data_IF_749523930720
#
_entry.id   IF_749523930720
#
_cell.length_a   1.000
_cell.length_b   1.000
_cell.length_c   1.000
_cell.angle_alpha   90.00
_cell.angle_beta   90.00
_cell.angle_gamma   90.00
#
_symmetry.space_group_name_H-M   'P 1'
#
loop_
_entity.id
_entity.type
_entity.pdbx_description
1 polymer ?
#
# COMPACT_ATOMS: atom_id res chain seq x y z
N UNK A 1 8.84 37.77 -46.15
CA UNK A 1 9.36 37.80 -47.66
C UNK A 1 10.56 37.33 -47.00
N UNK A 2 11.28 36.75 -47.42
CA UNK A 2 12.80 35.81 -47.51
C UNK A 2 12.75 34.82 -46.48
N UNK A 3 12.89 33.49 -47.30
CA UNK A 3 13.87 32.60 -47.58
C UNK A 3 15.27 32.27 -47.07
N UNK A 4 14.85 30.87 -46.32
CA UNK A 4 16.37 29.36 -46.94
C UNK A 4 17.42 29.48 -46.20
N UNK A 5 17.47 28.54 -45.42
CA UNK A 5 18.29 27.35 -46.33
C UNK A 5 18.32 26.01 -45.67
N UNK A 6 17.94 25.02 -46.31
CA UNK A 6 18.49 23.54 -45.95
C UNK A 6 19.36 22.54 -45.14
N UNK A 7 18.56 21.74 -44.55
CA UNK A 7 19.47 20.46 -44.93
C UNK A 7 18.76 18.99 -44.24
N UNK A 8 17.95 18.69 -44.88
CA UNK A 8 17.70 17.05 -45.57
C UNK A 8 18.63 16.30 -44.09
N UNK A 9 17.26 15.02 -44.12
CA UNK A 9 17.60 13.75 -44.69
C UNK A 9 16.03 12.65 -44.22
N UNK A 10 15.48 12.41 -45.48
CA UNK A 10 14.39 11.23 -45.37
C UNK A 10 14.63 9.95 -45.78
N UNK A 11 14.08 9.05 -45.31
CA UNK A 11 14.00 7.25 -45.40
C UNK A 11 12.52 7.05 -45.25
N UNK A 12 11.11 7.02 -46.65
CA UNK A 12 10.42 6.05 -45.83
C UNK A 12 10.43 5.10 -47.26
N UNK A 13 10.22 3.81 -47.63
CA UNK A 13 10.30 2.88 -48.48
C UNK A 13 9.93 1.69 -48.35
N UNK A 14 8.75 1.18 -48.53
CA UNK A 14 7.99 0.16 -48.39
C UNK A 14 8.34 -0.68 -49.88
N UNK A 15 7.65 -1.96 -50.00
CA UNK A 15 7.54 -3.06 -49.98
C UNK A 15 7.98 -4.11 -50.65
N UNK A 16 8.05 -5.57 -50.37
CA UNK A 16 8.10 -6.23 -51.49
C UNK A 16 7.38 -7.57 -50.89
N UNK A 17 6.38 -8.62 -51.64
CA UNK A 17 5.84 -9.67 -51.47
C UNK A 17 6.69 -10.69 -52.25
N UNK A 18 6.43 -12.13 -51.84
CA UNK A 18 6.66 -13.55 -53.09
C UNK A 18 6.44 -14.69 -52.08
N UNK A 19 5.25 -15.05 -52.46
CA UNK A 19 4.86 -16.57 -51.82
C UNK A 19 5.58 -18.11 -53.02
N UNK A 20 6.25 -18.88 -52.15
CA UNK A 20 5.74 -20.11 -53.17
C UNK A 20 5.82 -21.09 -51.50
N UNK A 21 4.63 -22.02 -51.62
CA UNK A 21 5.05 -23.19 -50.34
C UNK A 21 5.28 -24.72 -50.54
N UNK A 22 5.45 -25.40 -49.54
CA UNK A 22 5.62 -26.91 -49.44
C UNK A 22 4.85 -27.10 -48.02
N UNK A 23 4.52 -27.75 -47.66
CA UNK A 23 3.83 -28.81 -46.48
C UNK A 23 3.77 -28.71 -44.90
N UNK A 24 2.97 -28.45 -44.64
CA UNK A 24 1.92 -28.86 -43.83
C UNK A 24 1.65 -30.48 -42.99
N UNK A 25 1.88 -30.60 -41.61
CA UNK A 25 1.21 -31.13 -40.80
C UNK A 25 0.77 -30.36 -39.42
N UNK A 26 0.21 -29.43 -39.32
CA UNK A 26 -0.51 -30.04 -38.50
C UNK A 26 -1.33 -30.07 -36.41
N UNK A 27 -1.82 -29.06 -36.37
CA UNK A 27 -2.15 -29.16 -34.84
C UNK A 27 -0.92 -28.80 -33.49
N UNK A 28 -1.57 -28.24 -32.12
CA UNK A 28 -2.09 -26.70 -32.61
C UNK A 28 -2.06 -25.69 -31.53
N UNK A 29 -2.61 -24.42 -32.09
CA UNK A 29 -2.71 -23.00 -31.74
C UNK A 29 -2.57 -23.01 -30.00
N UNK A 30 -1.39 -22.25 -29.71
CA UNK A 30 -1.38 -21.56 -28.40
C UNK A 30 -1.97 -19.79 -28.72
N UNK A 31 -3.15 -19.85 -28.39
CA UNK A 31 -4.18 -18.76 -28.18
C UNK A 31 -3.41 -17.87 -27.19
N UNK A 32 -2.78 -16.93 -27.30
CA UNK A 32 -2.23 -15.94 -26.49
C UNK A 32 -3.24 -14.44 -25.61
N UNK A 33 -4.58 -15.65 -24.95
CA UNK A 33 -5.71 -15.10 -24.27
C UNK A 33 -4.61 -14.45 -23.16
N UNK A 34 -5.28 -13.20 -22.88
CA UNK A 34 -4.97 -12.53 -21.68
C UNK A 34 -4.74 -12.54 -20.74
N UNK A 35 -3.39 -12.68 -19.79
CA UNK A 35 -3.08 -12.94 -18.79
C UNK A 35 -3.98 -11.98 -17.47
N UNK A 36 -4.75 -12.78 -17.33
CA UNK A 36 -5.95 -12.61 -16.24
C UNK A 36 -4.64 -12.77 -14.87
N UNK A 37 -5.06 -11.45 -14.19
CA UNK A 37 -4.42 -11.32 -13.06
C UNK A 37 -4.53 -12.88 -12.19
N UNK A 38 -3.55 -13.92 -11.69
CA UNK A 38 -4.21 -14.59 -10.84
C UNK A 38 -4.19 -14.30 -9.51
N UNK A 39 -5.66 -14.29 -9.10
CA UNK A 39 -6.37 -13.75 -7.73
C UNK A 39 -5.53 -14.75 -6.66
N UNK A 40 -4.76 -13.95 -6.08
CA UNK A 40 -4.14 -15.44 -4.81
C UNK A 40 -5.48 -15.25 -3.98
N UNK A 41 -6.13 -16.47 -4.55
CA UNK A 41 -7.35 -16.81 -3.38
C UNK A 41 -6.47 -18.02 -2.94
N UNK A 42 -5.99 -17.93 -1.81
CA UNK A 42 -5.76 -18.94 -1.06
C UNK A 42 -7.17 -19.17 -0.52
N UNK A 43 -7.28 -20.72 -0.54
CA UNK A 43 -8.40 -21.35 0.18
C UNK A 43 -8.25 -21.44 1.62
N UNK A 44 -8.55 -20.31 2.37
CA UNK A 44 -8.49 -19.82 3.78
C UNK A 44 -9.32 -20.22 4.84
N UNK A 45 -10.09 -21.45 3.77
CA UNK A 45 -11.75 -21.54 5.01
C UNK A 45 -12.10 -20.32 5.49
N UNK A 46 -11.87 -19.25 5.20
CA UNK A 46 -11.92 -18.13 6.05
C UNK A 46 -13.71 -17.86 5.00
N UNK A 47 -14.83 -17.79 6.13
CA UNK A 47 -15.76 -16.61 5.79
C UNK A 47 -15.70 -15.83 5.12
N UNK A 48 -16.83 -15.57 3.80
CA UNK A 48 -16.40 -13.80 2.78
C UNK A 48 -16.79 -12.63 3.98
N UNK A 49 -15.47 -11.61 3.71
CA UNK A 49 -16.33 -10.32 4.73
C UNK A 49 -17.21 -10.21 4.98
N UNK A 50 -18.86 -9.98 4.65
CA UNK A 50 -20.10 -10.00 4.77
C UNK A 50 -20.33 -11.12 5.57
N UNK A 51 -19.74 -12.17 5.73
CA UNK A 51 -20.16 -12.94 6.62
C UNK A 51 -19.44 -12.84 8.07
N UNK A 52 -18.58 -12.17 7.99
CA UNK A 52 -17.53 -12.19 9.27
C UNK A 52 -17.82 -11.22 10.66
N UNK A 53 -17.99 -11.79 11.31
CA UNK A 53 -18.51 -10.36 12.45
C UNK A 53 -17.13 -9.25 12.25
N UNK A 54 -17.73 -8.14 12.63
CA UNK A 54 -17.06 -6.41 12.79
C UNK A 54 -15.52 -6.51 12.86
N UNK A 55 -14.88 -6.83 12.54
CA UNK A 55 -13.29 -6.74 12.90
C UNK A 55 -13.33 -5.47 14.42
N UNK A 56 -13.18 -5.46 15.72
CA UNK A 56 -12.85 -5.10 16.63
C UNK A 56 -11.52 -4.16 16.43
N UNK A 57 -10.96 -3.15 15.98
CA UNK A 57 -9.93 -2.45 16.23
C UNK A 57 -8.99 -2.77 17.29
N UNK A 58 -7.46 -3.50 17.15
CA UNK A 58 -6.92 -2.77 18.22
C UNK A 58 -6.75 -1.86 18.99
N UNK A 59 -6.67 -1.59 20.62
CA UNK A 59 -5.79 -0.31 20.74
C UNK A 59 -4.46 -0.02 20.56
N UNK A 60 -3.86 1.03 20.49
CA UNK A 60 -2.43 0.88 20.78
C UNK A 60 -1.92 -0.12 21.42
N UNK A 61 -0.60 -0.75 20.90
CA UNK A 61 0.48 -1.91 21.51
C UNK A 61 0.39 -1.33 23.02
N UNK A 62 0.81 -0.15 23.09
CA UNK A 62 1.39 0.86 24.78
C UNK A 62 0.38 0.74 25.79
N UNK A 63 -0.74 0.83 24.75
CA UNK A 63 -2.10 0.84 26.05
C UNK A 63 -3.11 -0.11 25.88
N UNK A 64 -2.46 -1.64 25.41
CA UNK A 64 -3.28 -2.94 25.10
C UNK A 64 -2.46 -4.44 26.04
N UNK A 65 -3.06 -4.72 26.59
CA UNK A 65 -2.74 -6.06 27.03
C UNK A 65 -1.89 -6.38 26.32
N UNK A 66 -0.70 -6.88 27.06
CA UNK A 66 0.31 -7.58 26.23
C UNK A 66 0.33 -8.90 25.46
N UNK A 67 -1.09 -9.73 25.86
CA UNK A 67 -1.51 -10.96 25.40
C UNK A 67 -2.46 -10.63 23.83
N UNK A 68 -2.41 -9.81 23.57
CA UNK A 68 -3.20 -9.37 22.74
C UNK A 68 -2.06 -9.58 21.34
N UNK A 69 -2.63 -10.95 20.51
CA UNK A 69 -2.21 -11.20 19.27
C UNK A 69 -2.67 -10.21 18.35
N UNK A 70 -1.64 -9.91 17.28
CA UNK A 70 -1.98 -9.36 16.07
C UNK A 70 -2.34 -9.94 14.89
N UNK A 71 -3.17 -9.53 14.07
CA UNK A 71 -3.86 -10.14 13.16
C UNK A 71 -4.54 -11.34 13.64
N UNK A 72 -5.94 -11.72 13.44
CA UNK A 72 -6.27 -13.00 13.76
C UNK A 72 -5.24 -13.99 12.78
N UNK A 73 -4.70 -14.54 12.87
CA UNK A 73 -4.28 -15.85 12.48
C UNK A 73 -5.37 -16.70 12.06
N UNK A 74 -5.61 -16.86 11.04
CA UNK A 74 -6.67 -17.60 10.06
C UNK A 74 -6.04 -19.64 10.96
N UNK A 75 -6.11 -19.90 12.00
CA UNK A 75 -6.22 -21.25 12.55
C UNK A 75 -5.67 -22.11 11.60
N UNK A 76 -4.57 -22.50 11.72
CA UNK A 76 -4.10 -23.97 11.32
C UNK A 76 -3.83 -24.56 12.62
N UNK A 77 -5.19 -25.57 13.06
CA UNK A 77 -4.91 -25.98 14.62
C UNK A 77 -3.19 -27.18 14.44
N UNK A 78 -2.63 -26.47 15.21
CA UNK A 78 -1.58 -27.15 15.58
C UNK A 78 -0.70 -26.98 16.54
N UNK A 79 -0.35 -27.15 17.79
CA UNK A 79 0.07 -26.70 18.76
C UNK A 79 1.51 -26.07 19.15
N UNK A 80 1.70 -25.39 18.30
CA UNK A 80 3.13 -24.27 18.65
C UNK A 80 2.63 -23.63 20.23
N UNK A 81 3.93 -23.96 20.72
CA UNK A 81 3.99 -23.10 22.12
C UNK A 81 4.25 -22.07 21.95
N UNK A 82 3.34 -21.03 22.63
CA UNK A 82 3.01 -19.82 23.03
C UNK A 82 4.18 -19.35 23.71
N UNK A 83 5.28 -18.89 22.88
CA UNK A 83 6.12 -17.63 23.54
C UNK A 83 6.22 -16.32 24.04
N UNK A 84 6.07 -16.51 25.53
CA UNK A 84 5.85 -15.49 26.53
C UNK A 84 6.30 -14.45 25.74
N UNK A 85 5.57 -12.93 25.20
CA UNK A 85 6.38 -11.91 24.98
C UNK A 85 7.77 -11.36 26.17
N UNK A 86 8.57 -10.81 25.51
CA UNK A 86 9.47 -10.13 27.09
C UNK A 86 8.75 -8.45 26.89
N UNK A 87 9.03 -8.26 28.66
CA UNK A 87 8.52 -7.12 28.69
C UNK A 87 9.20 -6.27 28.42
N UNK A 88 9.34 -5.42 27.09
CA UNK A 88 9.88 -4.33 26.06
C UNK A 88 9.52 -3.04 27.32
N UNK A 89 10.65 -2.39 27.42
CA UNK A 89 11.09 -1.04 27.96
C UNK A 89 10.67 0.03 27.13
N UNK A 90 9.43 0.92 27.06
CA UNK A 90 9.13 1.74 25.81
C UNK A 90 10.46 3.15 26.10
N UNK A 91 11.06 2.52 24.69
CA UNK A 91 12.61 3.77 24.92
C UNK A 91 11.69 4.47 23.86
N UNK A 92 11.23 5.80 24.74
CA UNK A 92 11.21 7.16 24.00
C UNK A 92 12.00 7.57 22.78
N UNK A 93 11.35 8.13 21.98
CA UNK A 93 11.95 9.13 20.87
C UNK A 93 12.86 9.32 20.98
N UNK A 94 13.99 8.72 20.66
CA UNK A 94 15.86 9.71 20.72
C UNK A 94 15.83 10.76 19.35
N UNK A 95 16.56 11.61 19.70
CA UNK A 95 16.88 12.47 18.38
C UNK A 95 17.27 11.80 17.18
N UNK A 96 18.07 10.75 17.47
CA UNK A 96 18.99 9.69 16.38
C UNK A 96 17.82 9.03 15.46
N UNK A 97 16.38 8.82 16.34
CA UNK A 97 15.42 7.87 15.94
C UNK A 97 14.54 8.96 14.95
N UNK A 98 14.18 9.96 15.67
CA UNK A 98 13.55 11.35 15.29
C UNK A 98 14.56 11.38 13.41
N UNK A 99 15.63 11.88 13.87
CA UNK A 99 16.25 11.97 12.44
C UNK A 99 16.16 11.25 11.71
N UNK A 100 16.09 9.90 12.09
CA UNK A 100 16.42 8.58 10.98
C UNK A 100 15.12 8.56 10.37
N UNK A 101 13.41 8.81 10.71
CA UNK A 101 12.69 8.95 10.33
C UNK A 101 12.25 10.12 9.45
N UNK A 102 13.31 11.30 9.63
CA UNK A 102 12.70 12.48 8.74
C UNK A 102 13.70 11.88 7.53
N UNK A 103 15.01 11.61 7.50
CA UNK A 103 15.67 11.50 6.42
C UNK A 103 15.15 10.67 5.78
N UNK A 104 14.78 8.84 5.90
CA UNK A 104 13.90 8.24 5.07
C UNK A 104 12.81 8.57 4.41
N UNK A 105 12.13 9.19 5.11
CA UNK A 105 10.51 10.23 4.61
C UNK A 105 11.46 10.81 3.66
N UNK A 106 12.25 11.75 3.78
CA UNK A 106 12.59 12.71 2.25
C UNK A 106 12.88 12.50 1.38
N UNK A 107 14.31 11.00 1.80
CA UNK A 107 14.78 10.34 0.46
C UNK A 107 13.57 9.74 -0.42
N UNK A 108 12.66 9.12 0.53
CA UNK A 108 11.39 8.76 -0.11
C UNK A 108 10.48 9.44 -1.03
N UNK A 109 9.90 10.73 -0.47
CA UNK A 109 9.34 11.53 -0.79
C UNK A 109 9.99 12.13 -2.38
N UNK A 110 11.16 12.30 -1.82
CA UNK A 110 11.91 13.07 -3.82
C UNK A 110 11.73 11.94 -4.60
N UNK A 111 11.60 10.33 -3.89
CA UNK A 111 11.51 9.19 -5.72
C UNK A 111 10.21 9.23 -5.46
N UNK A 112 9.24 9.43 -4.52
CA UNK A 112 7.99 9.42 -5.15
C UNK A 112 7.34 10.76 -5.92
N UNK A 113 7.81 11.65 -5.42
CA UNK A 113 7.41 13.07 -6.75
C UNK A 113 8.27 13.12 -7.78
N UNK A 114 9.26 12.49 -8.08
CA UNK A 114 10.07 11.92 -9.22
C UNK A 114 9.24 11.16 -9.96
N UNK A 115 8.56 10.04 -9.31
CA UNK A 115 8.03 8.80 -9.94
C UNK A 115 6.62 9.41 -10.83
N UNK A 116 6.07 10.37 -9.66
CA UNK A 116 4.51 11.23 -10.43
C UNK A 116 5.12 11.96 -11.37
N UNK A 117 5.67 12.79 -11.85
CA UNK A 117 6.15 13.79 -12.51
C UNK A 117 6.45 13.20 -13.92
N UNK A 118 7.20 11.84 -13.47
CA UNK A 118 7.65 10.93 -15.02
C UNK A 118 6.63 10.04 -15.28
N UNK A 119 5.35 10.03 -14.31
CA UNK A 119 3.79 9.18 -14.87
C UNK A 119 4.63 7.90 -14.23
N UNK A 120 5.45 7.44 -14.28
CA UNK A 120 6.19 6.40 -13.83
C UNK A 120 5.46 5.43 -12.29
N UNK A 121 4.34 5.01 -12.51
CA UNK A 121 3.60 4.77 -11.35
C UNK A 121 3.11 3.67 -11.06
N UNK A 122 4.33 2.74 -11.98
CA UNK A 122 4.30 1.38 -11.83
C UNK A 122 5.41 1.10 -10.41
N UNK A 123 5.99 1.58 -10.37
CA UNK A 123 7.40 1.69 -9.64
C UNK A 123 7.40 2.32 -8.55
N UNK A 124 6.61 3.36 -8.07
CA UNK A 124 5.59 3.53 -6.67
C UNK A 124 5.34 2.02 -5.67
N UNK A 125 4.67 1.08 -6.76
CA UNK A 125 4.22 0.00 -5.92
C UNK A 125 5.54 -1.22 -5.52
N UNK A 126 6.46 -1.00 -6.08
CA UNK A 126 7.77 -1.58 -5.79
C UNK A 126 8.91 -1.34 -4.92
N UNK A 127 8.61 0.13 -4.27
CA UNK A 127 9.07 0.38 -3.60
C UNK A 127 8.54 0.42 -2.00
N UNK A 128 10.31 0.49 -1.09
CA UNK A 128 9.41 -0.35 0.30
C UNK A 128 9.67 0.32 1.43
N UNK A 129 8.84 1.73 1.71
CA UNK A 129 9.00 2.63 2.80
C UNK A 129 7.82 2.15 3.70
N UNK A 130 6.99 1.26 3.69
CA UNK A 130 6.01 1.39 4.83
C UNK A 130 6.32 1.57 5.99
N UNK A 131 7.16 1.16 6.15
CA UNK A 131 7.50 1.43 7.74
C UNK A 131 7.70 2.37 8.80
N UNK A 132 8.75 3.98 7.36
CA UNK A 132 9.08 5.24 7.71
C UNK A 132 8.16 5.65 7.31
N UNK A 133 7.25 6.02 6.37
CA UNK A 133 6.35 6.72 5.82
C UNK A 133 4.70 6.54 6.08
N UNK A 134 4.57 5.54 6.75
CA UNK A 134 3.08 5.03 7.20
C UNK A 134 3.85 4.04 8.57
N UNK A 135 4.73 4.60 10.08
CA UNK A 135 4.64 4.31 10.96
C UNK A 135 3.64 3.46 11.79
N UNK A 136 3.51 2.56 12.62
CA UNK A 136 2.88 2.08 13.14
C UNK A 136 3.47 1.01 14.60
N UNK A 137 2.53 0.44 15.52
CA UNK A 137 2.81 0.44 17.00
C UNK A 137 3.46 -1.10 17.27
N UNK A 138 3.81 -1.95 15.76
CA UNK A 138 4.13 -3.30 15.67
C UNK A 138 4.75 -3.80 14.00
N UNK A 139 4.94 -2.84 13.58
CA UNK A 139 6.00 -3.22 12.66
C UNK A 139 7.18 -3.81 12.34
N UNK A 140 7.72 -4.52 11.46
CA UNK A 140 9.20 -5.65 11.52
C UNK A 140 10.25 -4.72 11.40
N UNK A 141 10.35 -3.80 10.87
CA UNK A 141 11.50 -2.61 11.53
C UNK A 141 11.01 -1.83 12.50
N UNK A 142 11.56 -2.52 13.46
CA UNK A 142 11.37 -2.19 15.01
C UNK A 142 11.94 -0.69 15.35
N UNK A 143 12.94 -0.17 14.64
CA UNK A 143 13.66 1.14 14.77
C UNK A 143 12.40 2.59 14.45
N UNK A 144 11.33 1.77 13.50
CA UNK A 144 10.10 3.02 12.93
C UNK A 144 9.06 2.42 13.42
N UNK A 145 9.24 1.85 14.71
CA UNK A 145 7.57 1.21 15.45
C UNK A 145 7.51 2.59 16.37
N UNK A 146 6.28 3.30 16.44
CA UNK A 146 5.79 4.06 17.33
C UNK A 146 5.80 3.31 18.91
N UNK A 147 5.85 3.76 19.74
CA UNK A 147 5.93 2.89 21.05
C UNK A 147 5.05 3.50 21.84
N UNK A 148 4.53 5.29 21.86
CA UNK A 148 4.12 5.64 22.82
C UNK A 148 3.38 6.42 22.46
N UNK A 149 2.50 7.19 22.90
CA UNK A 149 1.99 8.41 23.21
C UNK A 149 2.80 10.12 22.12
N UNK A 150 4.40 9.96 23.03
CA UNK A 150 4.81 10.84 22.96
C UNK A 150 5.64 10.52 21.80
N UNK A 151 5.98 9.41 21.15
CA UNK A 151 6.79 9.03 19.70
C UNK A 151 6.09 9.75 19.24
N UNK A 152 4.33 9.67 18.97
CA UNK A 152 3.01 9.99 18.33
C UNK A 152 3.41 11.83 17.84
N UNK A 153 3.38 12.33 19.47
CA UNK A 153 3.66 13.67 19.58
C UNK A 153 4.80 14.68 19.34
N UNK A 154 5.93 13.59 19.76
CA UNK A 154 6.85 14.15 18.51
C UNK A 154 6.73 14.41 17.67
N UNK A 155 6.67 13.35 16.49
CA UNK A 155 6.35 12.94 14.81
C UNK A 155 5.47 13.92 14.61
N UNK A 156 4.70 14.35 15.11
CA UNK A 156 3.10 15.54 14.89
C UNK A 156 4.22 16.96 15.28
N UNK A 157 4.46 16.93 16.16
CA UNK A 157 5.13 18.29 16.31
C UNK A 157 6.20 18.70 15.89
N UNK A 158 6.89 17.89 14.88
CA UNK A 158 7.80 18.29 13.54
C UNK A 158 6.76 18.37 12.25
N UNK A 159 6.70 20.22 12.03
CA UNK A 159 5.88 20.47 11.11
C UNK A 159 6.42 20.03 9.58
N UNK A 160 7.68 19.92 9.61
CA UNK A 160 8.28 18.95 7.83
C UNK A 160 7.74 17.59 7.79
N UNK A 161 7.87 17.14 8.68
CA UNK A 161 7.87 15.57 8.83
C UNK A 161 6.21 15.72 8.65
N UNK A 162 5.76 15.86 9.14
CA UNK A 162 4.13 16.26 8.93
C UNK A 162 3.51 15.99 7.51
N UNK A 163 3.45 17.35 7.35
CA UNK A 163 3.58 17.71 5.68
C UNK A 163 3.97 16.78 5.03
N UNK A 164 5.36 16.12 5.24
CA UNK A 164 5.84 15.17 4.41
C UNK A 164 5.26 13.68 4.63
N UNK A 165 4.43 13.47 6.04
CA UNK A 165 3.71 11.97 6.21
C UNK A 165 2.10 12.55 5.31
N UNK A 166 1.41 13.67 5.17
CA UNK A 166 0.34 13.98 4.30
C UNK A 166 0.78 13.69 3.20
N UNK A 167 1.64 14.68 2.32
CA UNK A 167 2.10 14.06 0.93
C UNK A 167 2.52 12.69 0.45
N UNK A 168 3.15 11.61 1.47
CA UNK A 168 3.14 10.26 1.08
C UNK A 168 2.00 9.59 1.51
N UNK A 169 1.02 10.05 2.15
CA UNK A 169 -0.64 9.78 2.04
C UNK A 169 -1.17 9.53 0.89
N UNK A 170 -1.00 11.25 0.00
CA UNK A 170 -1.79 11.53 -1.01
C UNK A 170 -1.03 10.70 -2.40
N UNK A 171 0.58 10.81 -2.23
CA UNK A 171 0.99 10.46 -3.51
C UNK A 171 0.63 8.83 -3.35
N UNK A 172 0.93 8.16 -2.27
CA UNK A 172 0.43 6.66 -2.65
C UNK A 172 -1.04 6.44 -2.52
N UNK A 173 -1.69 6.99 -2.12
CA UNK A 173 -3.45 6.34 -2.60
C UNK A 173 -3.31 7.60 -4.09
N UNK A 174 -3.24 7.97 -4.52
CA UNK A 174 -2.92 8.28 -6.03
C UNK A 174 -2.59 7.59 -7.22
N UNK A 175 -1.40 6.84 -6.63
CA UNK A 175 -0.74 5.89 -7.37
C UNK A 175 -1.95 4.49 -7.38
N UNK A 176 -2.75 4.54 -6.57
CA UNK A 176 -3.98 3.67 -6.71
C UNK A 176 -5.42 4.16 -7.20
N UNK A 177 -5.02 5.38 -7.62
CA UNK A 177 -6.09 5.97 -8.38
C UNK A 177 -7.20 6.11 -7.34
N UNK A 178 -6.87 6.88 -6.26
CA UNK A 178 -7.48 7.68 -5.29
C UNK A 178 -7.11 9.16 -4.70
N UNK A 179 -8.07 10.01 -5.00
CA UNK A 179 -7.77 11.39 -4.29
C UNK A 179 -8.04 11.33 -2.88
N UNK A 180 -7.55 11.50 -1.91
CA UNK A 180 -7.21 11.76 -0.74
C UNK A 180 -7.91 12.85 -0.16
N UNK A 181 -7.84 14.07 -1.09
CA UNK A 181 -8.55 15.13 -0.41
C UNK A 181 -10.01 14.94 -0.89
N UNK A 182 -10.06 14.92 -2.11
CA UNK A 182 -11.65 14.99 -3.15
C UNK A 182 -12.54 13.28 -2.32
N UNK A 183 -11.87 12.52 -2.00
CA UNK A 183 -12.25 11.63 -1.09
C UNK A 183 -12.69 10.93 -2.55
N UNK A 184 -12.32 10.40 -3.72
CA UNK A 184 -12.99 10.22 -4.85
C UNK A 184 -11.39 9.06 -5.48
N UNK A 185 -12.36 8.33 -6.52
CA UNK A 185 -11.47 7.80 -7.50
C UNK A 185 -10.82 8.78 -8.60
N UNK A 186 -9.68 8.73 -9.58
CA UNK A 186 -9.35 9.55 -10.51
C UNK A 186 -9.13 8.52 -11.86
N UNK A 187 -9.69 9.55 -12.81
CA UNK A 187 -8.91 8.55 -14.07
C UNK A 187 -7.51 7.57 -13.80
N UNK A 188 -7.03 6.75 -14.27
CA UNK A 188 -6.06 5.76 -13.79
C UNK A 188 -5.04 6.21 -15.13
N UNK A 189 -4.31 6.97 -14.73
CA UNK A 189 -2.94 6.49 -15.60
C UNK A 189 -2.16 5.46 -15.85
N UNK A 190 -1.79 5.11 -16.80
CA UNK A 190 -0.50 3.54 -16.86
C UNK A 190 0.18 3.52 -15.48
N UNK A 191 -0.17 2.35 -15.24
CA UNK A 191 0.48 1.65 -14.15
C UNK A 191 0.19 2.47 -12.51
N UNK A 192 -1.00 3.33 -12.76
CA UNK A 192 -1.78 3.16 -11.39
C UNK A 192 -2.77 1.64 -11.39
N UNK A 193 -3.18 2.04 -9.85
CA UNK A 193 -4.29 1.17 -9.51
C UNK A 193 -3.89 0.05 -8.64
N UNK A 194 -4.78 -0.04 -8.03
CA UNK A 194 -4.47 -0.88 -6.94
C UNK A 194 -4.06 -2.23 -6.96
N UNK A 195 -3.03 -2.41 -6.47
CA UNK A 195 -2.35 -3.78 -6.96
C UNK A 195 -1.78 -5.19 -5.80
N UNK A 196 -2.90 -5.21 -5.18
CA UNK A 196 -3.03 -6.24 -3.46
C UNK A 196 -2.52 -5.88 -2.82
N UNK A 197 -1.70 -4.88 -2.04
CA UNK A 197 -1.02 -4.43 -1.71
C UNK A 197 -2.03 -4.08 0.13
N UNK A 198 -2.41 -5.03 -0.04
CA UNK A 198 -3.10 -5.36 1.73
C UNK A 198 -2.44 -4.67 2.59
N UNK A 199 -1.44 -5.06 2.82
CA UNK A 199 -0.42 -4.43 4.01
C UNK A 199 -0.56 -3.60 3.95
N UNK A 200 0.30 -2.65 3.03
CA UNK A 200 0.38 -1.16 2.94
C UNK A 200 -0.62 -0.48 3.31
N UNK A 201 -1.75 -0.65 2.66
CA UNK A 201 -3.04 -0.18 3.13
C UNK A 201 -3.89 0.01 4.32
N UNK A 202 -3.62 -1.54 5.25
CA UNK A 202 -3.60 -2.00 6.39
C UNK A 202 -2.64 -0.82 7.40
N UNK A 203 -1.65 -1.00 6.84
CA UNK A 203 -0.43 0.05 7.71
C UNK A 203 -0.47 1.45 7.80
N UNK A 204 -1.21 2.09 5.98
CA UNK A 204 -1.74 3.25 6.47
C UNK A 204 -2.67 3.59 7.14
N UNK A 205 -3.85 2.78 7.27
CA UNK A 205 -5.01 3.12 7.86
C UNK A 205 -4.74 3.31 9.75
N UNK A 206 -3.74 2.36 9.77
CA UNK A 206 -3.34 2.06 11.09
C UNK A 206 -2.24 3.24 11.86
N UNK A 207 -1.67 3.90 11.11
CA UNK A 207 -0.81 4.90 10.83
C UNK A 207 -1.70 6.02 11.39
N UNK A 208 -2.63 6.12 9.93
CA UNK A 208 -3.62 7.54 10.47
C UNK A 208 -4.45 7.57 11.35
N UNK A 209 -4.83 6.12 11.90
CA UNK A 209 -5.68 6.28 12.89
C UNK A 209 -4.83 6.28 14.25
N UNK A 210 -3.36 5.88 14.54
CA UNK A 210 -2.19 6.11 15.70
C UNK A 210 -2.18 7.89 15.48
N UNK A 211 -1.85 8.12 14.93
CA UNK A 211 -1.63 9.73 14.79
C UNK A 211 -2.74 10.68 14.78
N UNK A 212 -4.06 9.81 14.34
CA UNK A 212 -5.28 10.66 15.04
C UNK A 212 -5.91 11.63 14.09
N UNK A 213 -5.03 11.03 12.49
CA UNK A 213 -5.67 11.96 11.12
C UNK A 213 -7.23 11.60 10.54
N UNK A 214 -8.00 12.02 11.25
CA UNK A 214 -9.20 12.10 11.50
C UNK A 214 -9.84 11.79 9.74
N UNK A 215 -9.39 12.92 8.93
CA UNK A 215 -10.05 13.12 7.77
C UNK A 215 -9.55 12.35 6.71
N UNK A 216 -8.10 11.87 6.63
CA UNK A 216 -7.54 11.04 6.39
C UNK A 216 -8.10 9.73 6.15
N UNK A 217 -7.80 9.35 7.67
CA UNK A 217 -8.67 8.42 8.01
C UNK A 217 -9.84 7.69 7.41
N UNK A 218 -10.72 8.23 7.36
CA UNK A 218 -12.16 8.38 6.19
C UNK A 218 -11.81 8.28 5.10
N UNK A 219 -11.03 9.14 4.28
CA UNK A 219 -11.18 8.76 2.87
C UNK A 219 -10.20 7.87 2.67
N UNK A 220 -8.73 6.89 3.03
CA UNK A 220 -8.58 5.84 2.96
C UNK A 220 -9.48 4.84 3.36
N UNK A 221 -10.21 4.75 4.52
CA UNK A 221 -10.86 4.02 4.60
C UNK A 221 -12.57 3.43 3.60
N UNK A 222 -12.51 4.94 3.24
CA UNK A 222 -13.06 5.27 1.80
C UNK A 222 -13.00 4.50 0.83
N UNK A 223 -11.58 4.42 0.63
CA UNK A 223 -10.83 4.12 -0.90
C UNK A 223 -11.16 2.34 -0.11
N UNK A 224 -10.48 2.11 1.04
CA UNK A 224 -10.49 0.13 1.21
C UNK A 224 -11.79 -0.11 1.01
N UNK A 225 -13.17 0.56 1.45
CA UNK A 225 -14.14 0.03 1.00
C UNK A 225 -14.59 -0.34 -0.43
N UNK A 226 -14.20 0.49 -1.56
CA UNK A 226 -14.49 1.10 -2.87
C UNK A 226 -13.35 -0.69 -3.27
N UNK A 227 -11.96 -0.61 -3.16
CA UNK A 227 -11.46 -1.75 -3.08
C UNK A 227 -11.89 -3.11 -2.73
N UNK A 228 -12.63 -3.10 -1.61
CA UNK A 228 -13.38 -4.16 -0.86
C UNK A 228 -14.41 -4.56 -1.98
N UNK A 229 -15.47 -3.72 -2.68
CA UNK A 229 -16.39 -4.17 -3.01
C UNK A 229 -16.13 -4.41 -4.71
N UNK A 230 -15.37 -3.06 -5.41
CA UNK A 230 -15.07 -3.62 -6.93
C UNK A 230 -14.06 -4.70 -7.17
N UNK A 231 -12.46 -4.34 -6.40
CA UNK A 231 -11.00 -5.17 -7.13
C UNK A 231 -11.69 -6.70 -5.99
N UNK A 232 -11.80 -6.32 -4.93
CA UNK A 232 -11.87 -8.11 -4.30
C UNK A 232 -12.98 -8.43 -4.02
N UNK A 233 -14.70 -8.08 -4.61
CA UNK A 233 -15.33 -8.86 -5.04
C UNK A 233 -15.68 -8.73 -3.56
N UNK A 234 -16.00 -8.50 -2.53
CA UNK A 234 -16.21 -8.52 -1.14
C UNK A 234 -15.38 -9.46 -0.19
N UNK A 235 -14.24 -9.73 -0.81
CA UNK A 235 -13.41 -10.33 0.11
C UNK A 235 -12.37 -9.69 0.86
N UNK A 236 -12.03 -10.30 2.37
CA UNK A 236 -11.17 -9.39 3.25
C UNK A 236 -9.82 -9.04 2.60
N UNK A 237 -9.12 -8.15 3.57
CA UNK A 237 -7.95 -7.76 3.11
C UNK A 237 -6.84 -8.68 4.07
N UNK A 238 -5.97 -9.48 3.55
CA UNK A 238 -5.03 -10.31 4.03
C UNK A 238 -3.65 -10.41 4.01
N UNK A 239 -2.83 -10.53 4.62
CA UNK A 239 -1.59 -11.11 4.50
C UNK A 239 -0.49 -12.60 5.01
N UNK A 240 -0.07 -13.39 3.97
CA UNK A 240 -0.60 -14.84 3.61
C UNK A 240 -1.59 -15.13 5.08
N UNK A 241 -1.41 -15.64 5.76
CA UNK A 241 -2.07 -16.20 6.95
C UNK A 241 -3.40 -15.02 7.98
N UNK A 242 -2.81 -13.85 7.62
CA UNK A 242 -3.14 -12.60 8.77
C UNK A 242 -4.30 -11.98 8.02
N UNK A 243 -5.97 -11.93 9.06
CA UNK A 243 -6.53 -11.38 8.24
C UNK A 243 -6.15 -9.77 8.54
N UNK A 244 -6.87 -8.66 8.20
CA UNK A 244 -6.07 -7.31 7.97
C UNK A 244 -7.45 -6.17 8.03
N UNK A 245 -8.63 -7.13 7.83
CA UNK A 245 -9.84 -5.91 8.29
C UNK A 245 -10.30 -5.17 9.13
N UNK A 246 -9.41 -5.36 9.93
CA UNK A 246 -9.72 -4.16 11.16
C UNK A 246 -9.66 -2.75 10.57
N UNK A 247 -8.62 -2.28 9.60
CA UNK A 247 -8.47 -1.54 8.56
C UNK A 247 -9.41 -0.84 8.49
N UNK A 248 -11.03 -1.36 7.91
CA UNK A 248 -12.27 -0.95 8.04
C UNK A 248 -13.07 -0.03 8.98
N UNK A 249 -12.16 -0.60 10.18
CA UNK A 249 -13.29 -0.09 11.47
C UNK A 249 -12.24 0.63 12.37
N UNK A 250 -11.41 0.75 11.72
CA UNK A 250 -10.72 2.00 12.62
C UNK A 250 -11.64 3.47 13.18
N UNK A 251 -12.28 3.77 13.99
CA UNK A 251 -12.65 5.03 14.83
C UNK A 251 -11.70 5.41 15.40
N UNK A 252 -11.81 6.92 15.23
CA UNK A 252 -11.66 8.52 16.13
C UNK A 252 -12.56 8.55 16.63
N UNK A 253 -12.49 9.55 17.99
CA UNK A 253 -11.36 9.65 18.84
C UNK A 253 -10.94 8.22 19.15
N UNK A 254 -10.12 7.79 19.47
CA UNK A 254 -9.71 6.42 20.52
C UNK A 254 -10.20 6.12 21.69
N UNK A 255 -10.76 4.72 21.80
CA UNK A 255 -11.66 4.54 22.71
C UNK A 255 -10.57 4.05 23.79
#
# INVERSE_FOLDING_TARGET
VGSSVFSQFRWMVEPAVGDDAVGVPSDPSVQFAGQAAVAWDIDMGALPASARPKAVPRPPRWAADPSVQYGRGVRKMSGAKVVKPRRRQSSNMTCERLEAFKAEQASTLSQLKELQDTGNWNRVHRLHFDWWMFPIDDGSKEKFNVTSEEDIDTLRGDPAWLEGYHEGVRLVCLSWGWDVSATRRVELLPGMGYQNWDVRLAKMCRSLYLFKEEALLKSVQNFAYQVQQSEKKGAGFFYGLVCLDELLYFELPRC
#
